data_IF_409533816385
#
_entry.id   IF_409533816385
#
_cell.length_a   1.000
_cell.length_b   1.000
_cell.length_c   1.000
_cell.angle_alpha   90.00
_cell.angle_beta   90.00
_cell.angle_gamma   90.00
#
_symmetry.space_group_name_H-M   'P 1'
#
loop_
_entity.id
_entity.type
_entity.pdbx_description
1 polymer ?
#
# COMPACT_ATOMS: atom_id res chain seq x y z
N UNK A 1 -8.91 8.70 -1.52
CA UNK A 1 -7.74 8.73 -1.17
C UNK A 1 -7.02 8.41 -2.56
N UNK A 2 -6.40 9.15 -2.90
CA UNK A 2 -5.95 9.10 -4.39
C UNK A 2 -3.60 8.73 -4.16
N UNK A 3 -3.98 7.59 -4.02
CA UNK A 3 -2.73 6.64 -3.41
C UNK A 3 -1.78 7.24 -4.19
N UNK A 4 -1.89 7.47 -5.75
CA UNK A 4 -0.65 7.89 -6.69
C UNK A 4 -0.50 9.01 -6.06
N UNK A 5 -1.38 10.14 -5.84
CA UNK A 5 -0.78 11.55 -5.58
C UNK A 5 0.05 11.41 -4.54
N UNK A 6 -0.01 11.01 -3.15
CA UNK A 6 0.02 11.15 -1.81
C UNK A 6 1.37 10.26 -1.71
N UNK A 7 1.65 8.88 -2.04
CA UNK A 7 2.64 8.17 -1.92
C UNK A 7 4.06 7.67 -3.00
N UNK A 8 3.72 8.38 -4.48
CA UNK A 8 3.91 8.20 -5.81
C UNK A 8 4.52 9.70 -5.74
N UNK A 9 3.74 10.52 -6.11
CA UNK A 9 4.45 11.52 -6.95
C UNK A 9 4.86 12.37 -6.17
N UNK A 10 4.09 12.83 -4.98
CA UNK A 10 4.97 13.65 -3.72
C UNK A 10 6.17 13.21 -3.70
N UNK A 11 6.24 12.11 -3.32
CA UNK A 11 7.98 11.80 -2.52
C UNK A 11 8.86 11.90 -3.69
N UNK A 12 8.10 11.20 -5.10
CA UNK A 12 9.38 11.56 -6.24
C UNK A 12 9.52 13.01 -6.57
N UNK A 13 8.74 13.68 -6.44
CA UNK A 13 9.04 15.42 -6.78
C UNK A 13 10.17 15.67 -5.32
N UNK A 14 9.91 15.54 -4.17
CA UNK A 14 10.95 15.88 -3.35
C UNK A 14 12.17 14.90 -3.19
N UNK A 15 12.30 13.51 -4.52
CA UNK A 15 13.55 13.27 -4.41
C UNK A 15 14.16 13.90 -5.69
N UNK A 16 13.65 14.88 -5.91
CA UNK A 16 13.82 16.00 -6.62
C UNK A 16 14.10 15.67 -8.68
N UNK A 17 13.07 14.52 -9.16
CA UNK A 17 12.14 13.84 -9.96
C UNK A 17 11.40 15.46 -10.87
N UNK A 18 11.44 15.38 -11.83
CA UNK A 18 10.34 16.46 -12.39
C UNK A 18 9.60 15.15 -13.10
N UNK A 19 8.23 15.40 -12.48
CA UNK A 19 7.02 14.58 -12.68
C UNK A 19 5.63 15.36 -13.03
N UNK A 20 5.55 14.44 -13.84
CA UNK A 20 3.95 14.61 -15.02
C UNK A 20 2.68 14.03 -14.00
N UNK A 21 1.92 14.26 -13.54
CA UNK A 21 0.95 13.61 -12.14
C UNK A 21 -0.42 13.13 -13.79
N UNK A 22 -0.73 12.07 -14.59
CA UNK A 22 -1.70 11.66 -14.84
C UNK A 22 -2.58 11.41 -14.29
N UNK A 23 -3.72 12.08 -14.12
CA UNK A 23 -5.23 11.18 -13.40
C UNK A 23 -5.66 10.66 -14.18
N UNK A 24 -6.67 9.59 -14.51
CA UNK A 24 -6.58 8.29 -15.03
C UNK A 24 -8.00 8.46 -14.99
N UNK A 25 -8.61 9.56 -14.13
CA UNK A 25 -10.26 9.54 -13.62
C UNK A 25 -10.67 10.92 -14.76
N UNK A 26 -9.50 11.90 -14.11
CA UNK A 26 -10.02 12.92 -14.49
C UNK A 26 -8.97 13.59 -15.07
N UNK A 27 -8.65 13.60 -16.67
CA UNK A 27 -7.00 14.05 -16.85
C UNK A 27 -7.39 15.21 -17.03
N UNK A 28 -6.33 16.45 -16.67
CA UNK A 28 -6.51 17.79 -17.27
C UNK A 28 -5.84 17.57 -18.90
N UNK A 29 -5.34 16.75 -19.79
CA UNK A 29 -5.11 16.45 -20.73
C UNK A 29 -4.91 15.05 -21.30
N UNK A 30 -6.35 15.26 -22.26
CA UNK A 30 -6.84 13.64 -22.65
C UNK A 30 -5.83 12.52 -23.71
N UNK A 31 -5.21 13.56 -24.28
CA UNK A 31 -3.89 12.78 -25.22
C UNK A 31 -2.89 12.55 -24.76
N UNK A 32 -2.87 11.33 -24.51
CA UNK A 32 -1.40 10.76 -23.50
C UNK A 32 -0.49 10.95 -24.47
N UNK A 33 -0.47 10.53 -25.81
CA UNK A 33 0.32 11.09 -27.03
C UNK A 33 0.97 12.17 -26.92
N UNK A 34 0.41 13.51 -27.08
CA UNK A 34 0.78 14.77 -26.68
C UNK A 34 1.78 14.70 -25.36
N UNK A 35 0.97 14.57 -24.45
CA UNK A 35 2.23 14.55 -23.39
C UNK A 35 3.48 13.81 -22.96
N UNK A 36 3.72 12.63 -23.75
CA UNK A 36 5.16 11.85 -24.07
C UNK A 36 5.84 12.66 -24.77
N UNK A 37 5.41 12.94 -26.13
CA UNK A 37 5.93 13.83 -27.07
C UNK A 37 6.23 15.30 -26.26
N UNK A 38 5.92 16.14 -25.74
CA UNK A 38 5.80 17.39 -25.28
C UNK A 38 6.71 17.02 -23.90
N UNK A 39 6.83 16.44 -22.89
CA UNK A 39 7.23 16.20 -21.70
C UNK A 39 8.38 14.87 -21.27
N UNK A 40 8.76 14.35 -22.13
CA UNK A 40 9.61 12.89 -23.21
C UNK A 40 10.21 12.29 -21.88
N UNK A 41 9.25 11.90 -20.83
CA UNK A 41 9.68 10.72 -19.46
C UNK A 41 10.95 10.08 -20.40
N UNK A 42 11.66 9.65 -18.97
CA UNK A 42 12.69 8.84 -18.57
C UNK A 42 11.76 7.15 -18.67
N UNK A 43 10.61 7.65 -17.63
CA UNK A 43 9.77 6.43 -16.90
C UNK A 43 8.52 6.85 -17.00
N UNK A 44 8.00 5.92 -17.67
CA UNK A 44 6.25 5.78 -17.49
C UNK A 44 5.96 4.82 -16.17
N UNK A 45 5.61 5.98 -15.09
CA UNK A 45 5.46 4.89 -13.78
C UNK A 45 3.89 4.60 -13.60
N UNK A 46 3.46 3.68 -13.64
CA UNK A 46 1.97 3.50 -13.62
C UNK A 46 1.59 2.50 -11.88
N UNK A 47 0.45 2.65 -12.13
CA UNK A 47 -0.63 1.57 -11.38
C UNK A 47 -2.03 1.23 -12.31
N UNK A 48 -2.19 0.83 -12.91
CA UNK A 48 -3.10 0.75 -13.49
C UNK A 48 -4.07 -0.38 -13.24
N UNK A 49 -5.55 -0.13 -13.21
CA UNK A 49 -6.41 -1.08 -12.44
C UNK A 49 -6.73 -2.03 -13.66
N UNK A 50 -7.11 -1.57 -15.37
CA UNK A 50 -7.76 -2.56 -16.52
C UNK A 50 -9.32 -2.37 -15.90
N UNK A 51 -9.97 -1.21 -14.95
CA UNK A 51 -11.16 -1.10 -14.65
C UNK A 51 -11.59 0.14 -15.15
N UNK A 52 -12.33 0.31 -16.62
CA UNK A 52 -13.04 1.92 -16.94
C UNK A 52 -13.70 2.00 -16.07
N UNK A 53 -14.79 1.53 -15.25
CA UNK A 53 -15.44 2.28 -14.35
C UNK A 53 -14.95 2.47 -12.92
N UNK A 54 -13.70 2.37 -12.81
CA UNK A 54 -12.91 3.20 -12.00
C UNK A 54 -12.26 4.34 -12.50
N UNK A 55 -11.48 4.15 -13.77
CA UNK A 55 -9.89 4.79 -14.46
C UNK A 55 -10.49 4.89 -15.98
N UNK A 56 -11.57 5.24 -16.66
CA UNK A 56 -11.88 5.29 -17.80
C UNK A 56 -10.78 5.83 -18.82
N UNK A 57 -9.97 6.83 -18.24
CA UNK A 57 -8.73 7.16 -19.32
C UNK A 57 -7.24 6.44 -19.18
N UNK A 58 -7.45 5.04 -18.52
CA UNK A 58 -6.03 4.70 -18.79
C UNK A 58 -5.43 4.52 -20.05
N UNK A 59 -4.25 4.95 -20.19
CA UNK A 59 -3.66 4.93 -21.74
C UNK A 59 -3.01 3.76 -22.39
N UNK A 60 -3.64 2.44 -22.48
CA UNK A 60 -3.24 1.30 -22.70
C UNK A 60 -2.23 1.14 -23.62
N UNK A 61 -2.80 2.02 -24.65
CA UNK A 61 -2.40 1.65 -26.19
C UNK A 61 -0.96 2.39 -26.16
N UNK A 62 -1.05 3.58 -25.37
CA UNK A 62 0.37 4.40 -25.65
C UNK A 62 0.74 3.90 -24.92
N UNK A 63 1.14 3.15 -23.72
CA UNK A 63 2.03 2.67 -22.91
C UNK A 63 2.56 1.01 -23.67
N UNK A 64 1.60 0.41 -24.58
CA UNK A 64 2.29 -0.32 -24.97
C UNK A 64 3.00 -0.12 -26.17
N UNK A 65 2.61 1.20 -27.09
CA UNK A 65 3.69 1.70 -28.30
C UNK A 65 4.66 2.09 -27.43
N UNK A 66 4.98 2.83 -26.57
CA UNK A 66 5.99 3.64 -26.07
C UNK A 66 7.03 2.62 -25.28
N UNK A 67 6.31 0.98 -24.96
CA UNK A 67 6.98 -0.36 -24.22
C UNK A 67 7.47 -0.96 -25.78
N UNK A 68 6.84 -1.03 -26.51
CA UNK A 68 7.61 -1.77 -27.54
C UNK A 68 8.61 -0.88 -28.59
N UNK A 69 8.32 0.55 -28.49
CA UNK A 69 9.77 0.96 -29.54
C UNK A 69 10.72 1.72 -28.55
N UNK A 70 10.79 0.89 -27.51
CA UNK A 70 11.91 1.37 -26.38
C UNK A 70 12.39 2.09 -26.07
N UNK A 71 11.62 3.66 -26.46
CA UNK A 71 11.81 4.86 -26.51
C UNK A 71 12.05 5.43 -24.80
N UNK A 72 11.28 5.12 -24.23
CA UNK A 72 10.40 5.39 -22.69
C UNK A 72 10.17 3.72 -22.29
N UNK A 73 11.52 3.93 -20.82
CA UNK A 73 10.82 2.78 -19.77
C UNK A 73 9.49 3.03 -19.55
N UNK A 74 8.66 1.62 -19.23
CA UNK A 74 7.51 1.20 -18.72
C UNK A 74 7.19 0.66 -17.47
N UNK A 75 6.61 1.16 -16.70
CA UNK A 75 6.71 0.08 -15.36
C UNK A 75 4.92 0.33 -14.85
N UNK A 76 4.69 -0.95 -14.59
CA UNK A 76 2.93 -1.21 -13.30
C UNK A 76 3.68 -2.03 -12.16
N UNK A 77 2.61 -1.22 -11.23
CA UNK A 77 2.92 -1.82 -9.56
C UNK A 77 1.23 -2.63 -10.06
N UNK A 78 1.28 -4.10 -9.77
CA UNK A 78 0.43 -4.39 -9.78
C UNK A 78 -0.12 -4.82 -7.59
N UNK A 79 -1.27 -4.25 -7.38
CA UNK A 79 -1.29 -3.99 -6.29
C UNK A 79 -2.15 -5.72 -5.28
N UNK A 80 -2.66 -6.21 -6.32
CA UNK A 80 -4.39 -7.30 -5.92
C UNK A 80 -3.95 -8.36 -6.09
N UNK A 81 -2.20 -8.68 -6.75
CA UNK A 81 -2.65 -9.90 -7.32
C UNK A 81 -2.66 -11.28 -6.60
N UNK A 82 -2.94 -11.39 -5.22
CA UNK A 82 -3.73 -12.37 -4.77
C UNK A 82 -4.92 -12.88 -5.14
N UNK A 83 -5.69 -11.95 -5.73
CA UNK A 83 -7.37 -12.35 -6.65
C UNK A 83 -7.00 -12.05 -7.94
N UNK A 84 -6.08 -11.02 -8.38
CA UNK A 84 -5.99 -10.36 -9.72
C UNK A 84 -4.81 -11.31 -10.65
N UNK A 85 -4.14 -12.15 -10.51
CA UNK A 85 -3.26 -12.92 -11.28
C UNK A 85 -3.72 -13.31 -12.14
N UNK A 86 -4.76 -14.61 -12.27
CA UNK A 86 -4.78 -15.22 -13.26
C UNK A 86 -5.83 -14.36 -14.04
N UNK A 87 -6.96 -13.42 -13.60
CA UNK A 87 -7.41 -12.76 -14.61
C UNK A 87 -6.91 -10.99 -15.58
N UNK A 88 -6.12 -10.27 -14.59
CA UNK A 88 -5.56 -9.34 -15.14
C UNK A 88 -3.85 -9.15 -15.24
N UNK A 89 -3.40 -9.48 -14.10
CA UNK A 89 -1.87 -9.03 -14.21
C UNK A 89 -1.17 -9.60 -14.57
N UNK A 90 -1.28 -11.46 -14.96
CA UNK A 90 -0.53 -12.29 -15.77
C UNK A 90 -0.77 -11.58 -17.44
N UNK A 91 -2.07 -11.37 -17.82
CA UNK A 91 -2.01 -10.55 -18.84
C UNK A 91 -1.37 -8.97 -19.35
N UNK A 92 -1.75 -8.21 -18.10
CA UNK A 92 -1.44 -7.40 -18.55
C UNK A 92 -0.18 -6.87 -18.38
N UNK A 93 1.07 -7.83 -17.59
CA UNK A 93 2.40 -7.42 -17.77
C UNK A 93 3.01 -7.13 -18.65
N UNK A 94 2.77 -8.11 -19.77
CA UNK A 94 3.45 -7.94 -21.18
C UNK A 94 2.98 -6.37 -21.40
N UNK A 95 2.48 -5.74 -21.60
CA UNK A 95 2.62 -4.40 -21.70
C UNK A 95 3.25 -2.99 -20.99
N UNK A 96 3.97 -3.91 -20.43
CA UNK A 96 5.14 -3.01 -19.61
C UNK A 96 6.71 -3.86 -19.63
N UNK A 97 7.60 -2.69 -19.30
CA UNK A 97 9.02 -3.09 -19.59
C UNK A 97 9.67 -3.79 -18.47
N UNK A 98 9.02 -3.32 -17.21
CA UNK A 98 9.08 -4.29 -16.18
C UNK A 98 7.82 -3.81 -14.75
N UNK A 99 7.37 -4.66 -14.43
CA UNK A 99 6.56 -4.65 -12.82
C UNK A 99 6.72 -5.26 -12.06
N UNK A 100 6.22 -4.76 -11.25
CA UNK A 100 6.38 -5.21 -9.56
C UNK A 100 5.24 -6.02 -8.92
N UNK A 101 4.86 -6.47 -7.96
CA UNK A 101 4.07 -7.43 -7.11
C UNK A 101 4.45 -7.13 -5.42
N UNK A 102 3.47 -6.47 -4.28
CA UNK A 102 3.87 -7.02 -3.28
C UNK A 102 3.84 -7.91 -2.37
N UNK A 103 3.62 -8.91 -3.19
CA UNK A 103 3.10 -10.68 -2.53
C UNK A 103 4.66 -11.83 -3.21
N UNK A 104 5.56 -11.64 -2.39
CA UNK A 104 6.34 -12.56 -2.64
C UNK A 104 6.04 -13.96 -3.03
N UNK A 105 5.13 -13.80 -3.09
CA UNK A 105 4.33 -15.96 -3.80
C UNK A 105 4.45 -15.18 -5.33
N UNK A 106 4.29 -14.49 -5.84
CA UNK A 106 3.71 -13.99 -6.72
C UNK A 106 5.41 -14.33 -7.87
N UNK A 107 5.68 -13.75 -7.89
CA UNK A 107 7.22 -13.56 -8.18
C UNK A 107 7.82 -14.42 -8.78
N UNK A 108 7.44 -15.99 -8.65
CA UNK A 108 7.47 -17.31 -8.84
C UNK A 108 6.54 -17.36 -10.38
N UNK A 109 5.22 -16.99 -10.12
CA UNK A 109 3.63 -17.07 -10.82
C UNK A 109 4.58 -16.85 -12.20
N UNK A 110 4.78 -15.27 -11.89
CA UNK A 110 5.29 -14.33 -13.26
C UNK A 110 5.89 -14.68 -14.06
N UNK A 111 7.12 -15.80 -13.69
CA UNK A 111 8.11 -16.26 -14.02
C UNK A 111 7.98 -17.22 -14.91
N UNK A 112 7.11 -18.34 -13.95
CA UNK A 112 6.16 -19.38 -14.70
C UNK A 112 5.79 -19.15 -16.02
N UNK A 113 5.33 -17.74 -15.87
CA UNK A 113 4.35 -17.68 -17.42
C UNK A 113 5.28 -17.07 -18.58
N UNK A 114 6.42 -16.25 -18.14
CA UNK A 114 7.55 -16.19 -19.23
C UNK A 114 7.50 -14.43 -18.91
N UNK A 115 7.36 -14.14 -17.79
CA UNK A 115 7.89 -12.75 -17.75
C UNK A 115 8.61 -12.90 -16.04
N UNK A 116 9.64 -12.36 -16.88
CA UNK A 116 11.01 -12.93 -15.75
C UNK A 116 11.65 -10.79 -15.33
N UNK A 117 10.75 -9.93 -15.72
CA UNK A 117 11.18 -8.59 -15.42
C UNK A 117 9.94 -8.17 -14.26
N UNK A 118 9.87 -8.67 -13.39
CA UNK A 118 8.99 -8.94 -12.35
C UNK A 118 9.66 -8.37 -10.78
N UNK A 119 9.95 -7.17 -10.07
CA UNK A 119 10.32 -6.91 -8.92
C UNK A 119 9.16 -7.00 -7.62
N UNK A 120 9.94 -7.28 -6.71
CA UNK A 120 9.21 -7.24 -5.25
C UNK A 120 8.94 -6.10 -5.06
N UNK A 121 8.03 -5.07 -5.32
CA UNK A 121 7.16 -4.08 -4.77
C UNK A 121 6.41 -3.67 -3.37
N UNK A 122 6.98 -3.26 -2.17
CA UNK A 122 5.87 -3.70 -1.14
C UNK A 122 5.22 -1.84 -1.39
N UNK A 123 4.00 -2.11 -0.36
CA UNK A 123 3.34 -1.17 0.07
C UNK A 123 4.29 -0.20 0.82
N UNK A 124 4.11 1.23 0.85
CA UNK A 124 4.85 1.74 1.59
C UNK A 124 4.04 3.31 2.07
N UNK A 125 4.36 3.81 2.97
CA UNK A 125 3.80 4.95 3.29
C UNK A 125 4.68 6.54 3.31
N UNK A 126 4.26 7.39 3.30
CA UNK A 126 4.42 9.13 3.22
C UNK A 126 5.07 9.48 4.26
N UNK A 127 5.42 9.29 5.17
CA UNK A 127 5.48 9.61 6.37
C UNK A 127 5.75 11.06 7.10
N UNK A 128 6.02 11.85 5.53
CA UNK A 128 5.76 13.50 5.62
C UNK A 128 4.11 14.23 5.55
N UNK A 129 3.42 13.09 5.45
CA UNK A 129 1.97 13.83 5.30
C UNK A 129 0.84 12.93 6.81
N UNK A 130 2.35 12.83 7.90
CA UNK A 130 1.26 12.62 8.44
C UNK A 130 1.69 13.13 9.81
N UNK A 131 1.36 13.55 11.58
CA UNK A 131 1.90 13.71 11.95
C UNK A 131 1.71 13.55 13.40
N UNK A 132 2.60 12.33 13.53
CA UNK A 132 2.32 11.44 14.72
C UNK A 132 1.98 12.10 16.29
N UNK A 133 1.24 12.22 17.07
CA UNK A 133 0.71 12.82 17.99
C UNK A 133 1.64 11.77 19.43
N UNK A 134 2.28 12.59 20.65
CA UNK A 134 2.21 11.87 21.56
C UNK A 134 1.63 10.70 21.89
N UNK A 135 1.87 9.76 22.76
CA UNK A 135 1.07 8.40 22.94
C UNK A 135 -0.15 9.07 24.29
N UNK A 136 0.44 10.19 24.82
CA UNK A 136 -1.10 10.70 25.69
C UNK A 136 -1.96 11.59 25.28
N UNK A 137 -1.11 12.03 23.91
CA UNK A 137 -2.26 12.90 23.23
C UNK A 137 -3.37 11.82 22.34
N UNK A 138 -3.10 10.44 22.25
CA UNK A 138 -3.80 10.26 21.24
C UNK A 138 -4.65 9.85 21.84
N UNK A 139 -6.43 9.87 21.40
CA UNK A 139 -7.70 9.71 21.98
C UNK A 139 -8.42 8.34 21.83
N UNK A 140 -7.88 7.95 20.65
CA UNK A 140 -8.27 6.09 19.63
C UNK A 140 -7.46 5.73 20.15
N UNK A 141 -8.39 4.59 21.40
CA UNK A 141 -7.60 3.34 21.89
C UNK A 141 -7.42 2.55 21.28
N UNK A 142 -8.48 2.01 20.15
CA UNK A 142 -8.22 0.95 19.15
C UNK A 142 -8.73 1.26 17.76
N UNK A 143 -8.09 1.72 17.03
CA UNK A 143 -8.97 2.43 15.69
C UNK A 143 -8.84 1.58 14.62
N UNK A 144 -9.92 1.73 13.39
CA UNK A 144 -9.81 0.64 12.44
C UNK A 144 -10.34 1.87 11.04
N UNK A 145 -9.12 2.16 10.30
CA UNK A 145 -9.20 3.13 8.86
C UNK A 145 -10.24 2.51 8.03
N UNK A 146 -10.91 2.54 6.95
CA UNK A 146 -11.28 1.88 6.11
C UNK A 146 -12.58 1.33 5.86
N UNK A 147 -12.97 0.47 4.97
CA UNK A 147 -14.64 0.32 5.09
C UNK A 147 -14.98 -0.94 5.91
N UNK A 148 -15.64 -1.11 6.26
CA UNK A 148 -16.39 -1.56 7.77
C UNK A 148 -16.78 -2.90 6.66
N UNK A 149 -16.39 -4.02 5.92
CA UNK A 149 -17.12 -4.80 5.11
C UNK A 149 -17.85 -6.09 5.94
N UNK A 150 -18.68 -7.02 5.27
CA UNK A 150 -18.88 -7.78 5.74
C UNK A 150 -17.90 -8.80 6.72
N UNK A 151 -17.24 -9.42 5.73
CA UNK A 151 -16.06 -9.94 6.03
C UNK A 151 -15.38 -9.48 7.50
N UNK A 152 -15.17 -8.24 8.06
CA UNK A 152 -14.78 -7.67 8.76
C UNK A 152 -15.43 -7.39 9.94
N UNK A 153 -16.58 -7.76 9.99
CA UNK A 153 -17.66 -7.44 10.75
C UNK A 153 -17.31 -8.24 12.44
N UNK A 154 -17.10 -9.29 12.76
CA UNK A 154 -16.51 -9.65 13.37
C UNK A 154 -15.74 -8.91 14.53
N UNK A 155 -15.09 -8.41 13.81
CA UNK A 155 -13.58 -7.79 14.63
C UNK A 155 -14.10 -6.64 15.07
N UNK A 156 -14.56 -5.55 13.97
CA UNK A 156 -15.15 -4.59 14.25
C UNK A 156 -16.52 -3.97 14.57
N UNK A 157 -17.47 -4.66 14.87
CA UNK A 157 -18.54 -4.76 15.60
C UNK A 157 -19.30 -5.63 16.37
N UNK A 158 -19.49 -6.77 16.63
CA UNK A 158 -19.85 -8.41 16.83
C UNK A 158 -18.59 -8.47 17.74
N UNK A 159 -17.97 -7.91 18.33
CA UNK A 159 -17.21 -7.88 19.18
C UNK A 159 -16.42 -7.57 20.59
N UNK A 160 -16.23 -7.71 21.80
CA UNK A 160 -16.10 -7.23 23.30
C UNK A 160 -14.99 -6.02 22.94
N UNK A 161 -14.23 -5.93 22.45
CA UNK A 161 -12.88 -5.31 22.24
C UNK A 161 -13.75 -3.74 21.13
N UNK A 162 -14.28 -2.59 22.19
CA UNK A 162 -14.55 -1.72 21.21
C UNK A 162 -13.25 -1.07 20.33
N UNK A 163 -14.07 -1.19 18.99
CA UNK A 163 -13.09 -0.23 18.23
C UNK A 163 -13.65 0.88 17.25
N UNK A 164 -12.53 2.04 17.47
CA UNK A 164 -13.91 3.40 16.52
C UNK A 164 -13.00 2.89 15.11
N UNK A 165 -14.37 2.92 14.78
CA UNK A 165 -14.04 2.79 13.09
C UNK A 165 -14.35 4.18 12.05
N UNK A 166 -13.04 4.72 11.49
CA UNK A 166 -13.21 5.72 10.69
C UNK A 166 -13.44 5.14 8.86
N UNK A 167 -14.51 5.69 8.88
CA UNK A 167 -14.87 4.85 7.21
C UNK A 167 -15.36 6.63 6.81
N UNK A 168 -15.66 6.31 5.37
CA UNK A 168 -16.34 7.85 4.31
C UNK A 168 -15.84 9.14 4.93
N UNK A 169 -14.23 9.43 5.34
CA UNK A 169 -14.03 10.90 6.02
C UNK A 169 -13.23 11.43 4.97
N UNK A 170 -12.54 12.39 4.56
CA UNK A 170 -11.64 13.16 4.01
C UNK A 170 -10.07 12.63 3.92
N UNK A 171 -9.06 12.88 3.39
CA UNK A 171 -8.00 11.82 2.91
C UNK A 171 -7.27 12.38 4.65
N UNK A 172 -7.46 13.91 4.48
CA UNK A 172 -7.07 14.55 5.57
C UNK A 172 -7.32 14.02 7.05
N UNK A 173 -8.51 13.58 7.14
CA UNK A 173 -9.20 13.14 7.99
C UNK A 173 -8.12 11.19 8.44
N UNK A 174 -8.63 10.85 7.35
CA UNK A 174 -7.72 9.34 7.53
C UNK A 174 -6.42 9.68 8.19
N UNK A 175 -5.07 10.63 7.39
CA UNK A 175 -3.93 11.22 7.88
C UNK A 175 -4.14 11.30 9.65
N UNK A 176 -5.04 12.15 10.34
CA UNK A 176 -5.20 12.40 11.24
C UNK A 176 -5.72 11.73 12.52
N UNK A 177 -6.73 10.46 12.03
CA UNK A 177 -7.02 9.12 12.15
C UNK A 177 -5.79 8.54 12.92
N UNK A 178 -5.08 8.40 11.54
CA UNK A 178 -4.11 7.76 12.07
C UNK A 178 -2.82 8.05 13.52
N UNK A 179 -2.61 9.41 13.18
CA UNK A 179 -1.66 10.11 14.08
C UNK A 179 -2.71 10.44 15.63
N UNK A 180 -3.87 10.02 15.91
CA UNK A 180 -4.49 10.10 17.11
C UNK A 180 -4.84 8.95 17.57
N UNK A 181 -4.05 7.41 16.78
CA UNK A 181 -4.65 5.91 16.91
C UNK A 181 -3.71 5.54 18.25
N UNK A 182 -3.30 4.94 19.16
CA UNK A 182 -2.52 4.14 20.04
C UNK A 182 -2.37 2.82 18.99
N UNK A 183 -3.79 2.21 19.03
CA UNK A 183 -3.46 0.41 18.47
C UNK A 183 -4.25 0.43 17.05
N UNK A 184 -3.42 0.54 16.17
CA UNK A 184 -3.94 0.53 14.69
C UNK A 184 -4.39 -1.03 14.05
N UNK A 185 -5.92 -1.25 14.02
CA UNK A 185 -5.95 -2.43 13.62
C UNK A 185 -6.02 -2.70 11.96
N UNK A 186 -5.38 -3.59 11.19
CA UNK A 186 -5.41 -3.91 10.25
C UNK A 186 -6.05 -5.48 9.68
N UNK A 187 -6.82 -5.34 9.38
CA UNK A 187 -7.42 -6.99 8.79
C UNK A 187 -7.15 -7.37 7.40
N UNK A 188 -6.42 -8.29 7.37
CA UNK A 188 -5.76 -9.13 5.81
C UNK A 188 -6.49 -9.40 5.05
N UNK A 189 -7.79 -9.13 5.66
CA UNK A 189 -8.95 -10.76 5.21
C UNK A 189 -9.02 -9.86 3.87
N UNK A 190 -9.35 -10.35 2.72
CA UNK A 190 -9.57 -10.07 1.11
C UNK A 190 -11.33 -10.38 0.45
N UNK A 191 -11.89 -8.99 0.50
CA UNK A 191 -13.42 -9.57 0.43
C UNK A 191 -13.79 -9.74 -1.42
N UNK A 192 -12.91 -9.59 -2.15
CA UNK A 192 -12.76 -9.92 -3.81
C UNK A 192 -11.95 -11.34 -3.98
N UNK A 193 -11.18 -12.20 -2.90
CA UNK A 193 -10.57 -13.04 -2.79
C UNK A 193 -12.04 -14.68 -2.31
N UNK A 194 -12.39 -14.92 -3.22
CA UNK A 194 -13.88 -15.90 -3.21
C UNK A 194 -13.68 -17.09 -2.26
N UNK A 195 -11.95 -17.33 -1.69
CA UNK A 195 -11.35 -18.41 -1.33
C UNK A 195 -10.96 -17.43 0.46
N UNK A 196 -11.54 -16.12 0.41
CA UNK A 196 -11.23 -15.65 1.57
C UNK A 196 -10.01 -15.42 2.09
N UNK A 197 -9.02 -15.53 0.82
CA UNK A 197 -7.41 -15.18 1.69
C UNK A 197 -7.21 -13.84 1.83
N UNK A 198 -6.00 -13.60 2.46
CA UNK A 198 -5.06 -12.47 2.80
C UNK A 198 -4.44 -11.76 1.91
N UNK A 199 -4.35 -10.91 2.20
CA UNK A 199 -3.30 -10.02 1.48
C UNK A 199 -2.45 -9.08 2.02
N UNK A 200 -1.60 -8.43 1.88
CA UNK A 200 -0.49 -7.04 2.22
C UNK A 200 -1.63 -5.98 1.93
N UNK A 201 -1.96 -4.80 2.98
CA UNK A 201 -2.45 -3.61 2.95
C UNK A 201 -1.76 -2.63 3.17
N UNK A 202 -1.72 -1.51 2.31
CA UNK A 202 -1.27 -0.14 2.59
C UNK A 202 -1.69 0.31 4.19
N UNK A 203 -2.93 0.10 4.68
CA UNK A 203 -2.64 0.35 5.80
C UNK A 203 -1.72 -0.22 6.91
N UNK A 204 -1.09 -0.91 6.62
CA UNK A 204 -0.18 -1.61 7.78
C UNK A 204 1.10 -0.10 7.58
N UNK A 205 1.52 -0.02 6.43
CA UNK A 205 1.97 1.33 6.59
C UNK A 205 2.17 2.54 7.31
N UNK A 206 0.66 3.03 6.95
CA UNK A 206 -0.22 3.78 7.30
C UNK A 206 -0.47 4.22 8.68
N UNK A 207 -0.88 2.43 9.76
CA UNK A 207 -1.02 2.87 11.07
C UNK A 207 1.04 3.07 11.28
N UNK A 208 1.58 2.08 11.07
CA UNK A 208 2.61 3.10 11.55
C UNK A 208 3.64 4.34 11.11
N UNK A 209 2.92 4.90 9.61
CA UNK A 209 3.75 6.19 9.78
C UNK A 209 2.82 7.10 10.50
N UNK A 210 1.55 7.20 10.93
CA UNK A 210 0.80 7.50 11.55
C UNK A 210 1.30 7.55 13.36
N UNK A 211 2.40 6.57 14.06
CA UNK A 211 3.17 6.57 14.84
C UNK A 211 2.36 5.43 15.57
N UNK A 212 1.31 4.74 15.17
CA UNK A 212 0.28 3.50 16.13
C UNK A 212 1.02 2.52 16.32
N UNK A 213 0.72 1.68 17.01
CA UNK A 213 1.01 0.57 17.40
C UNK A 213 0.14 -0.36 16.55
N UNK A 214 0.84 -1.05 15.13
CA UNK A 214 0.16 -1.86 14.61
C UNK A 214 -0.25 -3.04 14.82
N UNK A 215 -1.47 -3.38 15.11
CA UNK A 215 -2.18 -4.61 15.50
C UNK A 215 -2.90 -5.76 14.23
N UNK A 216 -2.38 -6.58 13.82
CA UNK A 216 -2.88 -6.88 12.20
C UNK A 216 -3.10 -8.32 12.68
N UNK A 217 -4.22 -8.60 11.42
CA UNK A 217 -4.56 -10.10 10.89
C UNK A 217 -3.45 -10.55 10.41
N UNK A 218 -2.54 -11.80 10.48
CA UNK A 218 -1.38 -12.50 9.89
C UNK A 218 -1.39 -12.76 8.29
N UNK A 219 -0.75 -12.27 7.66
CA UNK A 219 -0.51 -12.10 6.23
C UNK A 219 0.89 -13.16 5.87
N UNK A 220 1.15 -14.13 5.07
CA UNK A 220 1.87 -14.91 5.10
C UNK A 220 3.07 -13.88 4.03
N UNK A 221 4.35 -13.54 5.28
CA UNK A 221 5.77 -12.70 3.70
C UNK A 221 5.20 -11.06 4.77
N UNK A 222 4.77 -11.00 5.72
CA UNK A 222 4.30 -10.12 6.36
C UNK A 222 6.03 -9.89 7.59
N UNK A 223 6.41 -11.06 8.15
CA UNK A 223 7.90 -11.20 8.53
C UNK A 223 9.21 -10.62 7.09
N UNK A 224 8.84 -10.32 6.05
CA UNK A 224 9.82 -9.98 5.25
C UNK A 224 9.98 -8.21 5.62
N UNK A 225 9.17 -7.71 5.85
CA UNK A 225 8.91 -6.76 6.43
C UNK A 225 8.99 -5.75 8.16
N UNK A 226 8.45 -6.34 8.61
CA UNK A 226 8.56 -6.23 9.77
C UNK A 226 9.03 -7.32 10.94
N UNK A 227 9.59 -6.94 12.40
CA UNK A 227 9.64 -7.53 13.50
C UNK A 227 8.99 -8.41 14.38
N UNK A 228 8.00 -9.48 13.85
CA UNK A 228 6.52 -9.16 14.82
C UNK A 228 6.90 -9.68 16.27
N UNK A 229 5.90 -9.35 17.18
CA UNK A 229 6.09 -8.78 18.44
C UNK A 229 7.03 -7.87 18.89
N UNK A 230 8.03 -7.08 18.16
CA UNK A 230 8.72 -6.45 18.33
C UNK A 230 8.54 -4.72 17.52
N UNK A 231 8.09 -5.17 16.21
CA UNK A 231 7.66 -3.98 15.46
C UNK A 231 6.36 -3.90 15.65
N UNK A 232 5.37 -4.77 14.77
CA UNK A 232 4.33 -5.03 15.23
C UNK A 232 3.64 -6.11 16.11
N UNK A 233 2.26 -6.29 16.13
CA UNK A 233 2.05 -7.40 17.08
C UNK A 233 0.85 -8.11 15.87
N UNK A 234 0.88 -9.13 15.56
CA UNK A 234 0.12 -10.20 14.52
C UNK A 234 -1.03 -10.61 15.16
N UNK A 235 -2.21 -11.39 14.99
CA UNK A 235 -3.08 -12.41 15.51
C UNK A 235 -3.73 -13.09 14.00
N UNK A 236 -3.75 -14.36 14.26
CA UNK A 236 -5.15 -15.29 13.11
C UNK A 236 -5.80 -15.29 13.76
N UNK A 237 -6.32 -16.13 14.53
CA UNK A 237 -7.83 -16.06 15.43
C UNK A 237 -8.47 -14.61 15.96
N UNK A 238 -9.92 -14.72 16.24
CA UNK A 238 -10.45 -13.90 16.99
C UNK A 238 -10.01 -14.11 18.56
N UNK A 239 -9.85 -15.38 18.91
CA UNK A 239 -9.77 -15.51 20.49
C UNK A 239 -8.03 -14.52 20.64
N UNK A 240 -7.01 -14.66 19.61
CA UNK A 240 -5.83 -14.37 19.39
C UNK A 240 -5.93 -12.61 19.55
N UNK A 241 -6.73 -11.81 18.60
CA UNK A 241 -7.41 -10.94 18.65
C UNK A 241 -7.65 -9.94 20.10
N UNK A 242 -8.20 -10.56 20.69
CA UNK A 242 -8.97 -10.26 21.63
C UNK A 242 -8.00 -10.49 22.92
N UNK A 243 -7.15 -10.90 23.29
CA UNK A 243 -6.38 -11.24 24.07
C UNK A 243 -5.25 -10.18 23.98
N UNK A 244 -4.67 -10.36 22.66
CA UNK A 244 -3.32 -9.15 22.01
C UNK A 244 -4.04 -7.89 22.48
N UNK A 245 -5.29 -7.77 22.06
CA UNK A 245 -5.92 -6.10 21.77
C UNK A 245 -5.86 -5.57 23.42
N UNK A 246 -6.52 -6.48 24.08
CA UNK A 246 -6.84 -6.28 25.70
C UNK A 246 -5.26 -6.46 26.59
N UNK A 247 -4.39 -6.98 26.07
CA UNK A 247 -2.90 -7.00 26.13
C UNK A 247 -2.03 -5.45 25.77
N UNK A 248 -2.21 -5.34 25.13
CA UNK A 248 -1.69 -3.94 24.63
C UNK A 248 -2.43 -2.52 24.83
N UNK A 249 -3.89 -2.75 24.93
CA UNK A 249 -3.82 -1.47 25.79
C UNK A 249 -4.27 -1.25 27.58
N UNK A 250 -3.55 -2.42 28.04
CA UNK A 250 -3.37 -2.20 29.61
C UNK A 250 -2.30 -2.25 30.06
N UNK A 251 -1.10 -2.51 28.56
CA UNK A 251 0.56 -2.25 28.62
C UNK A 251 0.76 -1.35 27.96
N UNK A 252 0.58 -0.06 28.26
CA UNK A 252 0.64 1.42 27.49
C UNK A 252 3.02 1.21 27.47
N UNK A 253 3.42 0.96 27.91
CA UNK A 253 4.61 1.16 27.94
C UNK A 253 5.41 0.02 27.16
N UNK A 254 4.93 -1.16 27.12
CA UNK A 254 4.96 -2.22 25.85
C UNK A 254 4.36 -2.03 24.30
N UNK A 255 3.44 -1.43 24.64
CA UNK A 255 2.24 -0.57 23.39
C UNK A 255 3.76 0.61 22.61
N UNK A 256 3.94 1.19 23.26
CA UNK A 256 4.81 2.74 22.77
C UNK A 256 6.14 1.97 22.39
N UNK A 257 6.73 1.07 23.12
CA UNK A 257 8.08 0.53 22.38
C UNK A 257 7.80 0.02 21.51
N UNK A 258 6.59 -1.04 20.57
CA UNK A 258 6.27 -1.53 19.74
C UNK A 258 6.12 -0.91 18.89
N UNK A 259 5.23 0.19 18.90
CA UNK A 259 4.85 1.81 18.37
C UNK A 259 6.11 2.32 17.46
N UNK A 260 7.09 3.04 18.64
CA UNK A 260 8.28 3.35 18.23
C UNK A 260 9.33 2.44 17.38
N UNK A 261 9.55 1.04 17.57
CA UNK A 261 10.57 0.24 16.73
C UNK A 261 9.57 -0.03 15.19
N UNK A 262 8.88 -0.23 15.27
CA UNK A 262 7.66 -0.21 14.00
C UNK A 262 7.99 1.50 13.26
N UNK A 263 7.69 2.74 13.91
CA UNK A 263 8.01 3.49 13.21
C UNK A 263 9.33 4.25 12.73
N UNK A 264 10.42 3.65 13.64
CA UNK A 264 12.11 3.70 13.11
C UNK A 264 12.25 2.50 12.25
N UNK A 265 11.63 1.48 12.10
CA UNK A 265 12.18 0.14 10.92
C UNK A 265 10.88 1.16 9.48
N UNK A 266 10.04 1.34 9.52
CA UNK A 266 9.23 2.71 8.52
C UNK A 266 9.97 3.51 7.97
N UNK A 267 10.48 4.67 8.90
CA UNK A 267 11.56 5.73 8.24
C UNK A 267 12.74 4.82 7.68
N UNK A 268 13.78 3.80 8.00
CA UNK A 268 14.51 3.27 7.80
C UNK A 268 14.57 2.32 6.03
N UNK A 269 13.50 1.99 6.22
CA UNK A 269 13.19 0.84 5.18
C UNK A 269 12.09 1.09 4.51
N UNK A 270 11.21 1.90 4.76
CA UNK A 270 9.48 1.49 4.43
C UNK A 270 8.92 3.00 3.92
N UNK A 271 9.54 4.26 4.49
CA UNK A 271 8.97 5.46 3.76
C UNK A 271 9.08 5.60 2.48
N UNK A 272 8.08 6.55 1.46
CA UNK A 272 7.65 6.10 0.35
C UNK A 272 9.09 7.02 -0.63
N UNK A 273 10.11 7.67 0.51
CA UNK A 273 11.33 7.85 -0.92
C UNK A 273 12.32 6.98 -0.48
N UNK A 274 12.03 6.31 0.43
CA UNK A 274 13.22 4.82 0.51
C UNK A 274 12.92 3.91 -0.70
N UNK A 275 11.62 3.21 -0.67
CA UNK A 275 10.81 2.67 -1.24
C UNK A 275 11.16 3.12 -2.86
N UNK A 276 10.77 4.22 -2.98
CA UNK A 276 10.81 4.66 -4.50
C UNK A 276 12.11 4.84 -5.04
N UNK A 277 12.97 5.58 -4.28
CA UNK A 277 14.42 5.25 -4.71
C UNK A 277 15.14 4.10 -4.87
N UNK A 278 14.85 3.19 -4.24
CA UNK A 278 15.15 1.66 -4.09
C UNK A 278 14.80 0.77 -5.29
N UNK A 279 13.24 1.10 -5.92
CA UNK A 279 12.61 0.74 -6.86
C UNK A 279 12.88 1.17 -8.25
N UNK A 280 13.32 2.44 -8.13
CA UNK A 280 13.47 3.33 -9.34
C UNK A 280 15.29 2.50 -9.85
N UNK A 281 15.92 2.79 -9.05
CA UNK A 281 17.05 1.87 -9.20
C UNK A 281 17.09 0.92 -9.92
N UNK A 282 16.36 -0.27 -9.32
CA UNK A 282 15.86 -1.65 -9.88
C UNK A 282 15.30 -1.72 -11.63
N UNK A 283 14.93 -0.79 -11.56
CA UNK A 283 14.06 -0.29 -12.88
C UNK A 283 15.04 0.33 -13.88
N UNK A 284 16.14 0.78 -13.62
CA UNK A 284 17.06 1.58 -14.34
C UNK A 284 18.01 0.43 -14.44
N UNK A 285 18.60 -0.73 -13.64
CA UNK A 285 19.25 -1.98 -13.84
C UNK A 285 18.60 -3.23 -14.68
N UNK A 286 17.41 -3.35 -15.34
CA UNK A 286 17.13 -3.99 -16.45
C UNK A 286 16.66 -3.60 -17.27
#
# INVERSE_FOLDING_TARGET
MDMGHWYVYLPLRRLGHEVYFYDTVEPEEKDYKKIIEEFKPDLIYCCLTGNKSIAPHEPWKEILDETNSGRTKTFNWFCDDTWRFDNFSSKACSYFSVCSTPEPAYIEKFKSIGYDKILLGSWHANSEIYSPKSFSERDIDIGFVGTPTLSRRDYLVDNPIPVEIIFNVSTEEIFAAHSRTKIGLNLSVNDNDPEGGTQMKQRIFEIIAGGGTLLTQYHKGIENFFEIDKEIVTFETMEEFNKKAKFLSKNERITKSIAKNGYQRLLDEHDSKIRLSKLLKQIEEI
#
